data_IF_130725303690
#
_entry.id   IF_130725303690
#
_cell.length_a   1.000
_cell.length_b   1.000
_cell.length_c   1.000
_cell.angle_alpha   90.00
_cell.angle_beta   90.00
_cell.angle_gamma   90.00
#
_symmetry.space_group_name_H-M   'P 1'
#
loop_
_entity.id
_entity.type
_entity.pdbx_description
1 polymer ?
#
# COMPACT_ATOMS: atom_id res chain seq x y z
N UNK A 1 21.29 5.62 11.44
CA UNK A 1 21.26 4.15 11.26
C UNK A 1 20.52 3.43 10.06
N UNK A 2 20.66 2.13 9.87
CA UNK A 2 20.12 1.84 8.90
C UNK A 2 18.36 1.82 8.15
N UNK A 3 18.47 1.47 6.92
CA UNK A 3 16.95 2.19 6.43
C UNK A 3 16.23 0.74 6.72
N UNK A 4 14.77 1.07 7.64
CA UNK A 4 14.11 -0.43 8.36
C UNK A 4 12.71 0.51 7.27
N UNK A 5 12.24 -0.62 6.68
CA UNK A 5 11.40 -0.89 5.79
C UNK A 5 9.77 -1.06 7.11
N UNK A 6 8.28 -0.21 7.26
CA UNK A 6 7.45 -0.46 7.62
C UNK A 6 7.41 -1.66 8.22
N UNK A 7 6.98 -2.44 7.58
CA UNK A 7 7.17 -4.44 8.05
C UNK A 7 8.08 -4.76 9.14
N UNK A 8 9.31 -4.42 9.16
CA UNK A 8 10.66 -4.44 10.02
C UNK A 8 10.26 -3.98 11.33
N UNK A 9 9.75 -2.67 11.12
CA UNK A 9 9.22 -1.55 12.58
C UNK A 9 7.89 -2.34 13.13
N UNK A 10 7.28 -2.78 12.43
CA UNK A 10 5.63 -3.46 12.52
C UNK A 10 6.06 -4.89 13.40
N UNK A 11 7.02 -5.83 12.72
CA UNK A 11 8.01 -7.12 13.33
C UNK A 11 8.49 -6.57 14.87
N UNK A 12 9.04 -5.74 14.58
CA UNK A 12 10.08 -5.20 16.15
C UNK A 12 9.22 -4.70 17.24
N UNK A 13 8.20 -4.32 16.91
CA UNK A 13 7.14 -3.31 17.62
C UNK A 13 6.12 -4.16 18.88
N UNK A 14 5.87 -5.09 17.79
CA UNK A 14 4.13 -5.96 18.66
C UNK A 14 3.51 -5.01 18.68
N UNK A 15 2.87 -4.50 17.51
CA UNK A 15 1.43 -3.17 17.81
C UNK A 15 0.41 -4.14 18.27
N UNK A 16 -0.49 -3.23 19.43
CA UNK A 16 -1.81 -3.87 19.98
C UNK A 16 -2.59 -4.64 19.01
N UNK A 17 -2.66 -3.95 17.68
CA UNK A 17 -3.67 -4.29 16.76
C UNK A 17 -2.87 -5.95 16.10
N UNK A 18 -2.28 -6.67 16.54
CA UNK A 18 -1.45 -7.66 16.02
C UNK A 18 -2.85 -8.78 16.01
N UNK A 19 -3.63 -8.93 16.83
CA UNK A 19 -4.95 -9.94 17.30
C UNK A 19 -5.95 -10.04 16.60
N UNK A 20 -5.67 -8.30 16.15
CA UNK A 20 -7.04 -8.17 14.85
C UNK A 20 -6.84 -9.19 13.93
N UNK A 21 -8.33 -9.14 13.17
CA UNK A 21 -8.41 -9.89 11.79
C UNK A 21 -8.14 -9.02 10.57
N UNK A 22 -7.09 -9.66 10.16
CA UNK A 22 -5.88 -8.89 9.38
C UNK A 22 -6.16 -8.96 7.88
N UNK A 23 -7.19 -8.63 6.92
CA UNK A 23 -6.80 -8.57 5.54
C UNK A 23 -5.43 -7.38 4.83
N UNK A 24 -4.66 -8.50 3.97
CA UNK A 24 -3.45 -7.49 3.65
C UNK A 24 -3.51 -7.85 2.16
N UNK A 25 -3.34 -6.52 1.30
CA UNK A 25 -3.14 -6.27 0.31
C UNK A 25 -1.55 -6.59 -0.04
N UNK A 26 -1.30 -7.71 -0.96
CA UNK A 26 0.22 -7.69 -1.09
C UNK A 26 0.88 -8.52 -1.79
N UNK A 27 1.79 -8.70 -2.32
CA UNK A 27 2.79 -9.76 -3.41
C UNK A 27 4.14 -10.09 -2.79
N UNK A 28 4.27 -10.97 -3.75
CA UNK A 28 6.06 -11.54 -3.47
C UNK A 28 7.36 -10.35 -3.46
N UNK A 29 7.05 -9.54 -3.80
CA UNK A 29 7.93 -8.41 -4.21
C UNK A 29 8.18 -7.75 -2.41
N UNK A 30 7.00 -7.79 -1.77
CA UNK A 30 7.11 -7.12 -0.42
C UNK A 30 7.70 -8.27 0.92
N UNK A 31 8.89 -7.52 0.70
CA UNK A 31 10.00 -8.51 1.46
C UNK A 31 10.74 -7.73 3.34
N UNK A 32 10.83 -8.02 3.90
CA UNK A 32 11.48 -7.81 5.16
C UNK A 32 12.82 -7.62 4.50
N UNK A 33 13.63 -6.53 5.41
CA UNK A 33 15.47 -6.33 5.04
C UNK A 33 15.84 -7.32 4.85
N UNK A 34 15.88 -8.54 5.51
CA UNK A 34 16.15 -10.16 5.37
C UNK A 34 15.84 -10.53 4.18
N UNK A 35 14.71 -10.09 3.24
CA UNK A 35 14.54 -10.75 2.46
C UNK A 35 13.39 -11.43 2.74
N UNK A 36 12.79 -12.34 3.61
CA UNK A 36 11.59 -12.59 3.95
C UNK A 36 10.45 -12.23 3.37
N UNK A 37 9.54 -13.10 2.74
CA UNK A 37 8.16 -12.48 2.41
C UNK A 37 7.48 -11.67 3.61
N UNK A 38 6.92 -10.65 3.20
CA UNK A 38 6.00 -9.86 4.44
C UNK A 38 5.07 -10.80 4.84
N UNK A 39 4.35 -11.13 4.30
CA UNK A 39 2.79 -11.86 4.68
C UNK A 39 3.17 -13.52 5.25
N UNK A 40 4.42 -13.99 5.21
CA UNK A 40 4.93 -15.19 5.87
C UNK A 40 5.74 -14.48 6.75
N UNK A 41 6.15 -13.73 7.31
CA UNK A 41 7.32 -13.04 8.41
C UNK A 41 5.89 -12.33 9.60
N UNK A 42 5.26 -12.18 9.03
CA UNK A 42 3.91 -11.40 9.95
C UNK A 42 3.13 -12.64 10.77
N UNK A 43 2.98 -14.00 9.73
CA UNK A 43 2.30 -14.92 9.96
C UNK A 43 2.90 -15.78 11.23
N UNK A 44 4.42 -15.51 10.69
CA UNK A 44 5.48 -16.37 11.64
C UNK A 44 5.59 -15.71 13.01
N UNK A 45 5.34 -14.26 12.79
CA UNK A 45 5.29 -13.49 14.18
C UNK A 45 3.95 -13.48 15.02
N UNK A 46 2.94 -14.72 14.35
CA UNK A 46 2.00 -14.85 15.43
C UNK A 46 0.72 -13.08 14.94
N UNK A 47 0.86 -12.71 14.04
CA UNK A 47 -0.37 -11.84 13.75
C UNK A 47 -1.39 -12.13 13.05
N UNK A 48 -2.91 -12.56 13.36
CA UNK A 48 -3.40 -12.66 12.64
C UNK A 48 -4.21 -12.31 11.63
N UNK A 49 -3.41 -12.73 10.47
CA UNK A 49 -3.67 -12.99 8.97
C UNK A 49 -4.10 -13.51 8.84
N UNK A 50 -5.75 -13.41 8.12
CA UNK A 50 -6.91 -14.34 8.19
C UNK A 50 -6.86 -14.51 6.42
N UNK A 51 -6.67 -13.01 5.85
CA UNK A 51 -7.06 -13.02 4.20
C UNK A 51 -6.09 -12.43 3.49
N UNK A 52 -5.72 -12.22 2.01
CA UNK A 52 -4.92 -11.76 1.55
C UNK A 52 -5.39 -11.75 0.11
N UNK A 53 -5.22 -9.78 -0.17
CA UNK A 53 -5.62 -9.17 -1.76
C UNK A 53 -4.13 -9.58 -2.03
N UNK A 54 -4.44 -9.75 -3.58
CA UNK A 54 -3.16 -9.45 -4.75
C UNK A 54 -3.90 -8.88 -5.55
N UNK A 55 -2.80 -7.76 -6.18
CA UNK A 55 -2.79 -6.47 -6.94
C UNK A 55 -2.95 -7.00 -8.39
N UNK A 56 -2.55 -6.67 -9.60
CA UNK A 56 -2.35 -6.64 -11.15
C UNK A 56 -1.09 -7.34 -10.76
N UNK A 57 -0.68 -8.94 -11.76
CA UNK A 57 0.16 -9.55 -12.12
C UNK A 57 -0.08 -10.88 -10.65
N UNK A 58 -1.17 -10.47 -9.85
CA UNK A 58 -1.34 -11.46 -8.87
C UNK A 58 -0.36 -11.68 -7.52
N UNK A 59 -0.39 -12.43 -6.59
CA UNK A 59 0.60 -12.96 -5.52
C UNK A 59 1.84 -12.95 -6.02
N UNK A 60 2.04 -13.77 -7.08
CA UNK A 60 3.31 -14.40 -7.17
C UNK A 60 3.99 -13.42 -8.70
N UNK A 61 3.61 -12.51 -8.63
CA UNK A 61 3.94 -10.96 -10.14
C UNK A 61 4.61 -11.77 -11.26
N UNK A 62 3.50 -12.85 -11.55
CA UNK A 62 3.79 -13.81 -12.50
C UNK A 62 3.01 -13.11 -13.65
N UNK A 63 1.81 -12.91 -13.24
CA UNK A 63 0.69 -13.09 -14.29
C UNK A 63 1.35 -11.93 -15.22
N UNK A 64 0.62 -12.11 -16.98
CA UNK A 64 0.93 -11.14 -18.05
C UNK A 64 0.23 -9.83 -17.51
N UNK A 65 0.93 -8.75 -18.34
CA UNK A 65 -0.23 -7.55 -18.16
C UNK A 65 -1.44 -7.58 -18.67
N UNK A 66 -2.33 -7.00 -17.85
CA UNK A 66 -3.53 -7.53 -18.04
C UNK A 66 -4.43 -7.59 -18.41
N UNK A 67 -3.72 -9.60 -17.69
CA UNK A 67 -4.66 -10.75 -17.23
C UNK A 67 -5.20 -10.92 -16.36
N UNK A 68 -6.31 -11.17 -16.48
CA UNK A 68 -7.43 -12.00 -15.08
C UNK A 68 -6.94 -12.51 -14.27
N UNK A 69 -6.56 -12.50 -12.99
CA UNK A 69 -5.84 -13.11 -12.08
C UNK A 69 -7.02 -13.67 -10.93
N UNK A 70 -6.93 -15.13 -11.18
CA UNK A 70 -8.14 -15.60 -10.38
C UNK A 70 -7.97 -15.80 -8.43
N UNK A 71 -9.13 -15.66 -8.07
CA UNK A 71 -8.68 -16.36 -6.72
C UNK A 71 -8.72 -17.26 -6.27
N UNK A 72 -7.91 -17.84 -5.01
CA UNK A 72 -6.67 -18.84 -4.94
C UNK A 72 -6.44 -18.85 -3.36
N UNK A 73 -5.38 -19.86 -3.34
CA UNK A 73 -5.05 -20.16 -1.63
C UNK A 73 -3.45 -19.65 -1.77
N UNK A 74 -2.92 -19.15 -1.20
CA UNK A 74 -1.41 -18.71 -1.15
C UNK A 74 -0.74 -20.11 -0.15
N UNK A 75 0.22 -20.89 -1.50
CA UNK A 75 0.97 -21.45 -1.28
C UNK A 75 2.28 -21.48 -0.16
N UNK A 76 2.53 -20.61 0.29
CA UNK A 76 3.32 -19.90 1.23
C UNK A 76 2.34 -19.78 2.66
N UNK A 77 1.46 -19.64 2.96
CA UNK A 77 0.55 -18.97 4.10
C UNK A 77 -0.45 -19.55 4.06
N UNK A 78 -0.89 -20.45 3.22
CA UNK A 78 -2.29 -21.46 3.12
C UNK A 78 -3.51 -20.13 3.11
N UNK A 79 -3.52 -19.24 3.39
CA UNK A 79 -4.53 -18.26 3.27
C UNK A 79 -4.99 -17.81 2.27
N UNK A 80 -6.25 -17.54 1.96
CA UNK A 80 -7.14 -17.59 0.74
C UNK A 80 -6.61 -16.11 0.38
N UNK A 81 -6.83 -15.86 -1.39
CA UNK A 81 -6.53 -14.85 -1.89
C UNK A 81 -7.24 -14.68 -2.44
N UNK A 82 -8.01 -13.27 -2.86
CA UNK A 82 -8.76 -12.91 -3.20
C UNK A 82 -8.00 -11.32 -4.29
N UNK A 83 -8.23 -11.58 -5.53
CA UNK A 83 -7.63 -10.75 -6.62
C UNK A 83 -8.56 -9.47 -6.75
N UNK A 84 -7.42 -7.94 -6.64
CA UNK A 84 -8.14 -6.79 -6.84
C UNK A 84 -8.12 -6.51 -8.48
N UNK A 85 -7.84 -7.27 -9.24
CA UNK A 85 -7.09 -6.97 -10.68
C UNK A 85 -8.33 -7.70 -11.46
N UNK A 86 -8.69 -7.29 -12.72
CA UNK A 86 -9.86 -7.32 -13.74
C UNK A 86 -11.46 -7.24 -13.48
N UNK A 87 -11.88 -8.00 -12.58
CA UNK A 87 -13.61 -7.99 -12.23
C UNK A 87 -13.93 -7.03 -11.57
N UNK A 88 -12.80 -6.70 -10.58
CA UNK A 88 -12.91 -5.47 -9.27
C UNK A 88 -11.35 -5.06 -8.75
N UNK A 89 -11.30 -3.81 -8.31
CA UNK A 89 -10.31 -3.00 -8.27
C UNK A 89 -10.35 -2.88 -7.07
N UNK A 90 -11.67 -3.05 -5.82
CA UNK A 90 -11.36 -2.85 -4.66
C UNK A 90 -12.11 -4.18 -4.20
N UNK A 91 -12.16 -4.21 -2.51
CA UNK A 91 -12.75 -5.49 -1.79
C UNK A 91 -14.48 -4.54 -1.66
N UNK A 92 -15.30 -5.84 -1.78
CA UNK A 92 -16.32 -5.77 -1.51
C UNK A 92 -16.75 -5.86 -0.14
N UNK A 93 -18.01 -5.28 0.50
CA UNK A 93 -18.53 -5.61 1.63
C UNK A 93 -18.35 -7.15 1.95
N UNK A 94 -18.52 -8.43 1.39
CA UNK A 94 -18.66 -9.58 1.96
C UNK A 94 -17.13 -9.84 1.74
N UNK A 95 -16.18 -9.38 1.03
CA UNK A 95 -15.15 -9.94 1.32
C UNK A 95 -14.19 -9.31 2.29
N UNK A 96 -15.21 -8.54 2.82
CA UNK A 96 -14.32 -7.67 4.49
C UNK A 96 -15.22 -7.85 5.39
N UNK A 97 -16.13 -8.58 5.49
CA UNK A 97 -17.58 -8.94 6.90
C UNK A 97 -16.54 -9.03 7.90
N UNK A 98 -15.68 -10.25 7.67
CA UNK A 98 -14.69 -10.39 8.70
C UNK A 98 -13.50 -9.78 9.54
N UNK A 99 -13.50 -8.63 8.50
CA UNK A 99 -11.70 -8.20 8.96
C UNK A 99 -12.01 -6.85 9.61
N UNK A 100 -11.28 -6.80 10.84
CA UNK A 100 -11.28 -5.50 11.65
C UNK A 100 -10.21 -4.45 10.94
N UNK A 101 -9.03 -5.35 10.49
CA UNK A 101 -8.00 -4.65 10.16
C UNK A 101 -7.70 -4.47 8.64
N UNK A 102 -7.12 -3.60 7.13
CA UNK A 102 -7.25 -3.88 6.40
C UNK A 102 -5.37 -3.36 6.31
N UNK A 103 -4.18 -4.02 6.01
CA UNK A 103 -2.79 -3.81 5.89
C UNK A 103 -2.26 -3.52 4.60
N UNK A 104 -1.84 -2.66 3.74
CA UNK A 104 -1.34 -2.34 2.77
C UNK A 104 0.55 -2.52 2.50
N UNK A 105 1.10 -3.39 2.28
CA UNK A 105 2.61 -4.15 1.91
C UNK A 105 2.91 -4.22 0.70
N UNK A 106 3.20 -3.66 -0.58
CA UNK A 106 3.81 -3.76 -1.92
C UNK A 106 5.22 -2.54 -1.54
N UNK A 107 6.03 -2.66 -2.82
CA UNK A 107 6.98 -1.85 -3.11
C UNK A 107 6.75 -1.04 -4.76
N UNK A 108 6.92 0.38 -4.51
CA UNK A 108 6.87 0.98 -5.66
C UNK A 108 7.95 1.43 -6.55
N UNK A 109 7.49 1.64 -7.71
CA UNK A 109 8.75 2.01 -8.83
C UNK A 109 8.93 3.81 -8.72
N UNK A 110 8.08 4.49 -8.32
CA UNK A 110 8.25 5.70 -7.78
C UNK A 110 7.42 6.42 -9.32
N UNK A 111 7.33 5.73 -10.29
CA UNK A 111 6.07 6.47 -10.97
C UNK A 111 4.73 6.24 -11.41
N UNK A 112 3.81 7.27 -12.02
CA UNK A 112 2.76 7.42 -12.02
C UNK A 112 2.06 6.18 -12.75
N UNK A 113 2.67 5.66 -13.74
CA UNK A 113 2.09 4.44 -14.07
C UNK A 113 2.26 2.88 -13.96
N UNK A 114 2.74 2.77 -12.68
CA UNK A 114 2.95 1.91 -12.14
C UNK A 114 2.01 1.63 -11.04
N UNK A 115 0.83 0.28 -10.81
CA UNK A 115 -0.60 0.09 -10.83
C UNK A 115 -0.19 -0.90 -9.77
N UNK A 116 0.53 -0.27 -8.45
CA UNK A 116 0.63 -0.86 -7.21
C UNK A 116 0.61 0.64 -6.43
N UNK A 117 0.66 1.99 -6.09
CA UNK A 117 0.18 2.68 -5.93
C UNK A 117 -1.73 2.95 -6.17
N UNK A 118 -2.17 2.78 -7.39
CA UNK A 118 -3.39 3.03 -7.52
C UNK A 118 -4.32 1.92 -6.80
N UNK A 119 -3.76 0.53 -6.60
CA UNK A 119 -4.33 -0.33 -5.80
C UNK A 119 -3.88 0.11 -4.49
N UNK A 120 -3.32 0.59 -4.13
CA UNK A 120 -3.42 1.50 -2.78
C UNK A 120 -4.32 2.26 -2.59
N UNK A 121 -4.93 3.26 -3.91
CA UNK A 121 -5.99 4.54 -3.57
C UNK A 121 -7.31 3.32 -3.57
N UNK A 122 -7.67 2.66 -4.44
CA UNK A 122 -8.36 1.35 -4.21
C UNK A 122 -8.68 1.14 -2.51
N UNK A 123 -7.65 0.74 -2.17
CA UNK A 123 -7.59 0.10 -0.76
C UNK A 123 -8.10 0.75 0.19
N UNK A 124 -7.58 2.21 0.00
CA UNK A 124 -7.60 3.34 1.14
C UNK A 124 -9.31 3.64 1.17
N UNK A 125 -9.77 4.02 -0.41
CA UNK A 125 -10.97 4.41 -0.82
C UNK A 125 -12.20 3.41 0.02
N UNK A 126 -12.06 1.68 0.02
CA UNK A 126 -12.74 1.09 0.33
C UNK A 126 -12.80 0.76 2.17
N UNK A 127 -11.66 1.17 2.56
CA UNK A 127 -11.93 1.21 4.14
C UNK A 127 -12.16 2.47 4.15
N UNK A 128 -12.11 3.44 3.40
CA UNK A 128 -13.30 4.70 4.09
C UNK A 128 -14.88 4.42 3.73
N UNK A 129 -15.03 4.24 2.66
CA UNK A 129 -16.35 3.38 2.61
C UNK A 129 -16.98 1.96 3.39
N UNK A 130 -16.17 1.01 3.89
CA UNK A 130 -16.49 -0.02 5.05
C UNK A 130 -16.23 0.17 5.95
N UNK A 131 -15.64 1.75 6.50
CA UNK A 131 -15.06 1.99 7.69
C UNK A 131 -14.58 0.88 8.94
N UNK A 132 -13.25 0.76 8.23
CA UNK A 132 -12.14 0.03 8.28
C UNK A 132 -10.90 1.10 8.50
N UNK A 133 -9.98 0.59 9.97
CA UNK A 133 -8.82 1.24 9.54
C UNK A 133 -7.66 0.15 9.04
N UNK A 134 -7.08 1.43 8.40
CA UNK A 134 -6.14 1.08 7.38
C UNK A 134 -4.67 1.09 7.56
N UNK A 135 -3.77 0.41 7.74
CA UNK A 135 -2.36 0.58 7.91
C UNK A 135 -1.51 0.14 6.64
N UNK A 136 -0.76 1.32 6.26
CA UNK A 136 0.72 1.17 5.08
C UNK A 136 1.65 0.86 5.48
N UNK A 137 2.35 0.14 5.36
CA UNK A 137 3.81 -0.58 5.81
C UNK A 137 4.52 0.88 4.90
N UNK A 138 5.07 1.88 4.67
CA UNK A 138 5.69 2.33 4.22
C UNK A 138 7.14 1.65 3.32
N UNK A 139 7.36 2.20 2.48
CA UNK A 139 8.67 1.72 2.02
C UNK A 139 9.06 2.99 1.02
N UNK A 140 10.19 3.25 0.53
CA UNK A 140 11.60 3.91 0.33
C UNK A 140 11.16 3.85 -1.48
N UNK A 141 10.61 5.45 -1.78
CA UNK A 141 10.81 5.05 -3.13
C UNK A 141 12.35 5.29 -3.69
N UNK A 142 12.16 4.10 -4.75
CA UNK A 142 13.35 3.79 -5.53
C UNK A 142 14.07 5.01 -6.37
N UNK A 143 13.54 5.87 -6.53
CA UNK A 143 13.72 7.22 -7.66
C UNK A 143 13.92 8.24 -6.43
N UNK A 144 13.87 8.10 -5.35
CA UNK A 144 14.03 9.26 -4.35
C UNK A 144 13.33 9.76 -3.42
N UNK A 145 13.34 10.87 -3.30
CA UNK A 145 12.68 12.01 -2.53
C UNK A 145 13.04 13.24 -2.76
N UNK A 146 14.12 13.59 -3.45
CA UNK A 146 14.04 15.12 -3.79
C UNK A 146 13.22 15.61 -4.69
N UNK A 147 12.52 16.84 -4.04
CA UNK A 147 11.09 17.17 -4.59
C UNK A 147 11.90 18.18 -5.95
N UNK A 148 12.96 18.76 -5.81
CA UNK A 148 13.33 19.58 -6.91
C UNK A 148 13.49 18.29 -8.43
N UNK A 149 13.51 17.01 -8.26
CA UNK A 149 13.50 15.79 -9.13
C UNK A 149 12.38 15.13 -9.53
N UNK A 150 11.02 16.07 -9.23
CA UNK A 150 10.03 15.92 -9.74
C UNK A 150 9.99 16.38 -11.39
N UNK A 151 9.56 15.60 -12.04
CA UNK A 151 9.14 15.20 -13.62
C UNK A 151 8.30 15.12 -14.24
N UNK A 152 7.89 15.65 -15.45
CA UNK A 152 6.55 15.13 -16.41
C UNK A 152 5.25 16.02 -15.59
N UNK A 153 4.22 15.80 -17.10
CA UNK A 153 3.33 16.96 -16.43
C UNK A 153 2.11 15.82 -15.42
N UNK A 154 1.65 17.04 -14.63
CA UNK A 154 0.29 16.26 -13.74
C UNK A 154 -0.89 15.61 -14.76
N UNK A 155 -1.29 14.70 -14.25
CA UNK A 155 -1.99 13.91 -14.99
C UNK A 155 -3.71 14.82 -15.04
N UNK A 156 -4.06 14.81 -15.93
CA UNK A 156 -5.64 15.30 -16.98
C UNK A 156 -6.33 14.29 -15.87
N UNK A 157 -7.38 14.31 -15.22
CA UNK A 157 -8.02 13.84 -15.00
C UNK A 157 -9.41 13.51 -15.37
N UNK A 158 -9.65 13.84 -16.61
CA UNK A 158 -10.55 13.68 -17.23
C UNK A 158 -10.20 12.43 -18.18
N UNK A 159 -8.93 12.19 -18.45
CA UNK A 159 -8.39 11.11 -18.94
C UNK A 159 -7.73 9.31 -17.89
N UNK A 160 -8.43 9.94 -16.66
CA UNK A 160 -8.19 8.97 -15.36
C UNK A 160 -8.48 7.58 -15.87
N UNK A 161 -7.55 6.46 -15.81
CA UNK A 161 -7.38 4.87 -15.98
C UNK A 161 -6.64 4.59 -14.81
N UNK A 162 -6.66 2.85 -14.80
CA UNK A 162 -5.65 2.43 -13.99
C UNK A 162 -4.70 2.48 -13.80
N UNK A 163 -3.97 2.95 -14.86
CA UNK A 163 -2.63 3.27 -15.11
C UNK A 163 -2.30 4.69 -14.57
N UNK A 164 -2.98 5.63 -14.44
CA UNK A 164 -3.16 7.22 -13.68
C UNK A 164 -4.95 7.19 -13.25
N UNK A 165 -5.02 7.64 -12.16
CA UNK A 165 -6.02 7.23 -11.57
C UNK A 165 -6.48 8.85 -10.87
N UNK A 166 -5.31 9.29 -10.21
CA UNK A 166 -5.33 11.04 -9.87
C UNK A 166 -4.62 11.81 -10.02
N UNK A 167 -4.19 13.05 -9.75
CA UNK A 167 -3.75 14.42 -10.39
C UNK A 167 -2.11 13.78 -9.52
N UNK A 168 -1.27 13.70 -10.13
CA UNK A 168 0.07 13.86 -9.57
C UNK A 168 1.30 13.62 -11.22
N UNK A 169 2.54 13.75 -10.58
CA UNK A 169 3.38 14.30 -11.84
C UNK A 169 3.79 12.82 -12.12
N UNK A 170 4.16 12.44 -13.17
CA UNK A 170 4.44 10.94 -13.59
C UNK A 170 5.39 10.45 -12.39
N UNK A 171 6.46 11.52 -12.51
CA UNK A 171 7.63 10.85 -11.50
C UNK A 171 7.33 11.83 -10.05
N UNK A 172 7.10 11.24 -9.37
CA UNK A 172 6.04 11.72 -8.04
C UNK A 172 7.06 11.92 -6.71
N UNK A 173 8.44 11.33 -6.59
CA UNK A 173 9.50 11.84 -5.18
C UNK A 173 8.61 11.45 -4.11
N UNK A 174 7.73 10.98 -3.72
CA UNK A 174 6.95 10.39 -2.30
C UNK A 174 6.55 9.14 -2.31
N UNK A 175 7.09 8.60 -1.09
CA UNK A 175 6.75 7.31 -0.72
C UNK A 175 5.21 6.87 -0.85
N UNK A 176 5.08 5.70 -0.90
CA UNK A 176 3.47 5.57 -0.71
C UNK A 176 2.62 5.45 0.03
N UNK A 177 3.47 5.82 1.34
CA UNK A 177 2.71 6.45 3.20
C UNK A 177 2.56 7.82 2.70
N UNK A 178 3.20 8.79 2.11
CA UNK A 178 3.27 9.95 1.76
C UNK A 178 2.16 10.32 0.95
N UNK A 179 1.99 9.65 -0.08
CA UNK A 179 0.78 9.21 -1.20
C UNK A 179 -0.44 9.06 -0.69
N UNK A 180 -0.49 8.33 0.12
CA UNK A 180 -1.68 8.07 0.96
C UNK A 180 -2.43 8.46 2.12
N UNK A 181 -1.33 9.29 2.81
CA UNK A 181 -1.85 10.51 3.37
C UNK A 181 -2.00 11.98 2.52
N UNK A 182 -1.47 11.83 1.33
CA UNK A 182 -2.14 12.85 0.44
C UNK A 182 -3.74 12.72 -0.36
N UNK A 183 -3.48 11.47 -0.95
CA UNK A 183 -4.68 11.50 -1.57
C UNK A 183 -5.78 11.28 -0.33
N UNK A 184 -5.85 10.74 1.15
CA UNK A 184 -6.83 10.69 1.88
C UNK A 184 -7.57 12.41 1.78
N UNK A 185 -6.78 13.41 1.98
CA UNK A 185 -6.96 14.51 2.36
C UNK A 185 -7.79 15.35 1.37
N UNK A 186 -7.01 15.01 0.22
CA UNK A 186 -7.31 16.00 -1.37
C UNK A 186 -8.41 15.01 -1.40
N UNK A 187 -8.95 14.31 -1.76
CA UNK A 187 -9.92 13.23 -2.29
C UNK A 187 -10.79 13.15 -0.81
N UNK A 188 -10.87 14.05 0.09
CA UNK A 188 -11.99 13.89 1.35
C UNK A 188 -12.47 12.80 1.60
N UNK A 189 -11.51 11.09 1.68
CA UNK A 189 -12.43 10.12 2.00
C UNK A 189 -12.30 9.87 3.23
N UNK A 190 -11.52 10.95 4.26
CA UNK A 190 -11.36 10.41 5.60
C UNK A 190 -11.19 9.31 5.95
N UNK A 191 -10.45 8.07 5.31
CA UNK A 191 -10.32 7.30 5.98
C UNK A 191 -9.57 6.72 7.44
N UNK A 192 -9.59 6.02 8.40
CA UNK A 192 -9.49 5.79 9.39
C UNK A 192 -7.82 5.22 8.88
N UNK A 193 -6.62 6.29 8.57
CA UNK A 193 -5.16 5.29 8.37
C UNK A 193 -4.30 5.96 8.82
N UNK A 194 -3.52 4.88 8.97
CA UNK A 194 -1.99 4.79 9.68
C UNK A 194 -1.21 4.84 9.05
N UNK A 195 -0.50 5.76 9.02
CA UNK A 195 1.27 5.10 7.93
C UNK A 195 2.26 4.70 9.03
N UNK A 196 3.24 3.10 8.71
CA UNK A 196 4.13 2.58 9.61
C UNK A 196 5.46 3.22 8.83
N UNK A 197 5.81 5.06 9.37
CA UNK A 197 6.76 5.01 8.32
C UNK A 197 7.90 4.43 8.72
N UNK A 198 8.88 4.67 7.58
CA UNK A 198 10.53 4.59 7.28
C UNK A 198 11.16 5.08 8.60
N UNK A 199 11.81 4.28 8.97
CA UNK A 199 12.93 4.44 9.78
C UNK A 199 14.15 5.35 8.81
N UNK A 200 14.36 6.06 8.83
CA UNK A 200 15.99 6.47 7.90
C UNK A 200 16.42 7.29 9.44
N UNK A 201 17.72 7.31 9.61
CA UNK A 201 18.49 8.44 10.03
C UNK A 201 17.94 9.86 9.62
N UNK A 202 17.92 10.61 10.54
CA UNK A 202 17.18 12.16 10.56
C UNK A 202 17.26 12.47 8.99
N UNK A 203 16.69 12.46 8.18
CA UNK A 203 16.52 12.98 6.91
C UNK A 203 16.03 14.29 6.67
N UNK A 204 16.35 14.98 6.29
CA UNK A 204 15.53 16.70 5.40
C UNK A 204 14.05 16.22 5.24
N UNK A 205 13.49 15.07 5.11
CA UNK A 205 12.21 14.59 4.53
C UNK A 205 11.50 14.96 6.34
N UNK A 206 12.09 14.84 7.63
CA UNK A 206 11.19 15.33 8.66
C UNK A 206 10.86 16.33 8.59
N UNK A 207 10.98 17.57 7.72
CA UNK A 207 10.21 18.85 7.72
C UNK A 207 9.73 18.79 6.30
N UNK A 208 9.01 18.10 5.49
CA UNK A 208 8.21 17.43 4.75
C UNK A 208 6.30 17.31 5.06
N UNK A 209 6.19 17.23 5.94
CA UNK A 209 5.00 16.91 6.74
C UNK A 209 4.63 17.89 7.23
N UNK A 210 5.45 19.44 7.40
CA UNK A 210 5.10 20.20 8.19
C UNK A 210 5.03 21.92 6.85
N UNK A 211 4.99 21.33 6.08
CA UNK A 211 5.07 22.38 4.58
C UNK A 211 4.00 21.76 3.86
N UNK A 212 2.89 20.74 4.20
CA UNK A 212 2.14 20.85 3.28
C UNK A 212 1.42 22.19 3.65
N UNK A 213 0.94 22.84 2.48
CA UNK A 213 0.02 24.16 2.62
C UNK A 213 -1.57 23.62 3.47
N UNK A 214 -1.34 24.52 4.81
CA UNK A 214 -2.96 24.12 5.49
C UNK A 214 -3.62 24.88 4.27
N UNK A 215 -4.70 24.05 4.38
CA UNK A 215 -5.87 24.69 2.77
C UNK A 215 -6.07 25.97 3.37
N UNK A 216 -6.09 26.71 2.56
CA UNK A 216 -7.02 28.10 3.03
C UNK A 216 -8.67 27.62 2.40
#
# INVERSE_FOLDING_TARGET
MPLQFGIDIVLKNEPNWKMDRIAMLTNDAARTKTGIISRLALKNAGFNLIKIFSPEHGIKTIGEDGAYIQDGLDEITGLPVISLYGEKYMPTADDMKDIDLMLFDIPDAGTRFYTYLWSMTYWIEAAAKLNKKVIILDRPNPLGGNQSLIEGPMLDETISSFIGRLNIPVKHQCTLGELALYFNATQSWNANINVCLLYTSPSPRDGLLSRMPSSA
#
